data_IF_058993434054
#
_entry.id   IF_058993434054
#
_cell.length_a   1.000
_cell.length_b   1.000
_cell.length_c   1.000
_cell.angle_alpha   90.00
_cell.angle_beta   90.00
_cell.angle_gamma   90.00
#
_symmetry.space_group_name_H-M   'P 1'
#
loop_
_entity.id
_entity.type
_entity.pdbx_description
1 polymer ?
#
# COMPACT_ATOMS: atom_id res chain seq x y z
N UNK A 1 56.76 28.18 67.26
CA UNK A 1 57.16 28.85 65.73
C UNK A 1 58.44 27.44 65.11
N UNK A 2 57.36 26.51 64.45
CA UNK A 2 58.37 25.80 63.53
C UNK A 2 59.25 26.09 62.39
N UNK A 3 60.07 25.95 62.54
CA UNK A 3 61.38 26.58 61.62
C UNK A 3 60.77 26.05 59.80
N UNK A 4 60.50 27.27 58.76
CA UNK A 4 59.60 27.23 57.90
C UNK A 4 60.16 26.05 56.71
N UNK A 5 60.88 25.59 56.66
CA UNK A 5 61.69 24.22 56.17
C UNK A 5 60.85 23.03 56.43
N UNK A 6 60.76 22.97 57.90
CA UNK A 6 59.87 22.02 58.49
C UNK A 6 58.31 21.85 57.96
N UNK A 7 57.73 22.80 57.50
CA UNK A 7 56.39 22.78 57.54
C UNK A 7 55.92 22.31 56.00
N UNK A 8 57.67 22.79 55.11
CA UNK A 8 57.60 22.10 53.67
C UNK A 8 58.09 21.02 53.08
N UNK A 9 58.93 20.36 54.19
CA UNK A 9 58.79 18.92 54.36
C UNK A 9 57.59 17.70 54.66
N UNK A 10 56.67 18.39 55.84
CA UNK A 10 55.99 17.94 56.17
C UNK A 10 54.64 18.03 55.03
N UNK A 11 54.51 19.12 54.33
CA UNK A 11 53.73 19.27 53.73
C UNK A 11 53.78 18.48 52.33
N UNK A 12 54.96 18.33 51.69
CA UNK A 12 55.53 17.37 50.66
C UNK A 12 54.88 15.69 50.78
N UNK A 13 55.50 15.43 52.07
CA UNK A 13 55.08 14.15 53.11
C UNK A 13 53.94 14.22 52.99
N UNK A 14 52.69 14.82 53.09
CA UNK A 14 51.46 14.78 53.13
C UNK A 14 50.50 14.98 51.60
N UNK A 15 51.27 15.32 50.56
CA UNK A 15 50.67 15.54 49.44
C UNK A 15 51.40 13.94 48.80
N UNK A 16 52.47 13.09 49.17
CA UNK A 16 52.93 12.13 48.52
C UNK A 16 51.82 10.78 48.89
N UNK A 17 51.48 10.64 50.06
CA UNK A 17 50.32 9.85 50.24
C UNK A 17 48.79 10.13 49.77
N UNK A 18 48.76 10.64 48.78
CA UNK A 18 47.33 10.69 48.18
C UNK A 18 47.50 10.63 46.81
N UNK A 19 47.92 9.43 46.16
CA UNK A 19 47.22 8.50 45.01
C UNK A 19 46.55 8.13 45.40
N UNK A 20 45.12 8.13 45.03
CA UNK A 20 44.54 7.05 44.54
C UNK A 20 44.59 5.67 44.23
N UNK A 21 44.83 4.98 44.30
CA UNK A 21 45.22 3.29 44.06
C UNK A 21 44.05 3.01 43.42
N UNK A 22 43.80 3.17 41.86
CA UNK A 22 42.63 2.85 40.79
C UNK A 22 42.95 1.11 40.79
N UNK A 23 41.99 0.70 41.99
CA UNK A 23 42.13 -0.63 41.72
C UNK A 23 40.66 -0.68 40.67
N UNK A 24 40.76 -1.45 39.57
CA UNK A 24 39.90 -2.37 38.72
C UNK A 24 39.33 -3.12 39.11
N UNK A 25 38.17 -3.28 39.04
CA UNK A 25 37.00 -4.77 39.42
C UNK A 25 36.04 -4.81 37.94
N UNK A 26 36.36 -5.93 37.58
CA UNK A 26 35.68 -5.96 36.12
C UNK A 26 34.97 -7.24 36.55
N UNK A 27 33.64 -7.58 36.23
CA UNK A 27 32.56 -8.48 36.73
C UNK A 27 32.27 -9.36 35.56
N UNK A 28 32.17 -10.45 34.96
CA UNK A 28 31.72 -11.28 33.87
C UNK A 28 30.56 -11.36 34.47
N UNK A 29 29.66 -10.68 33.36
CA UNK A 29 28.03 -10.55 33.28
C UNK A 29 27.53 -11.59 32.58
N UNK A 30 27.97 -12.93 32.72
CA UNK A 30 27.73 -14.00 31.64
C UNK A 30 27.09 -15.44 32.34
N UNK A 31 27.17 -15.25 33.48
CA UNK A 31 26.52 -16.45 34.24
C UNK A 31 25.85 -16.48 35.88
N UNK A 32 24.92 -17.40 35.85
CA UNK A 32 24.00 -16.98 37.84
C UNK A 32 24.48 -17.29 38.41
N UNK A 33 26.22 -17.14 38.51
CA UNK A 33 26.94 -17.36 39.84
C UNK A 33 27.84 -16.19 39.26
N UNK A 34 28.03 -14.95 40.03
CA UNK A 34 29.34 -13.82 39.92
C UNK A 34 30.80 -14.52 41.06
N UNK A 35 31.85 -14.72 40.19
CA UNK A 35 32.92 -15.47 40.75
C UNK A 35 33.55 -13.66 40.32
N UNK A 36 34.39 -13.50 41.36
CA UNK A 36 34.90 -11.94 41.40
C UNK A 36 36.32 -12.38 41.27
N UNK A 37 37.23 -12.77 40.29
CA UNK A 37 38.97 -12.42 39.84
C UNK A 37 39.26 -11.03 39.91
N UNK A 38 40.31 -10.70 40.71
CA UNK A 38 41.22 -9.78 40.77
C UNK A 38 42.62 -10.04 39.87
N UNK A 39 43.11 -9.65 39.12
CA UNK A 39 43.90 -9.95 38.29
C UNK A 39 45.12 -8.22 38.44
N UNK A 40 46.57 -8.84 38.17
CA UNK A 40 47.76 -7.81 38.63
C UNK A 40 47.99 -7.38 36.96
N UNK A 41 48.16 -5.99 37.11
CA UNK A 41 48.26 -5.17 36.12
C UNK A 41 50.03 -4.87 35.79
N UNK A 42 50.85 -5.62 36.77
CA UNK A 42 52.20 -5.33 36.74
C UNK A 42 52.64 -5.91 35.92
N UNK A 43 52.44 -7.80 35.55
CA UNK A 43 53.36 -8.49 35.25
C UNK A 43 52.10 -9.23 34.43
N UNK A 44 52.20 -9.76 32.58
CA UNK A 44 51.67 -10.00 31.97
C UNK A 44 52.02 -11.65 31.92
N UNK A 45 50.86 -12.32 32.80
CA UNK A 45 51.56 -14.05 32.11
C UNK A 45 51.27 -14.61 30.82
N UNK A 46 52.40 -15.40 30.45
CA UNK A 46 52.35 -15.61 28.74
C UNK A 46 51.12 -16.49 28.37
N UNK A 47 50.19 -15.73 27.49
CA UNK A 47 49.36 -16.47 27.16
C UNK A 47 49.87 -17.77 26.06
N UNK A 48 49.32 -18.58 26.26
CA UNK A 48 49.73 -19.69 25.53
C UNK A 48 48.87 -18.99 23.98
N UNK A 49 49.56 -19.63 23.08
CA UNK A 49 49.48 -18.52 21.93
C UNK A 49 48.23 -19.82 21.57
N UNK A 50 47.09 -19.90 21.17
CA UNK A 50 46.60 -21.54 20.64
C UNK A 50 46.39 -21.42 19.21
N UNK A 51 47.06 -22.67 19.05
CA UNK A 51 47.45 -23.63 18.24
C UNK A 51 46.10 -23.03 16.68
N UNK A 52 46.50 -22.70 15.32
CA UNK A 52 45.93 -22.47 14.73
C UNK A 52 45.42 -23.15 14.22
N UNK A 53 43.67 -23.57 14.22
CA UNK A 53 42.78 -24.69 14.16
C UNK A 53 42.21 -24.60 12.51
N UNK A 54 42.67 -25.62 11.73
CA UNK A 54 42.34 -25.58 9.97
C UNK A 54 40.99 -25.14 10.46
N UNK A 55 40.87 -23.56 9.98
CA UNK A 55 39.51 -23.80 9.13
C UNK A 55 39.04 -24.29 7.97
N UNK A 56 38.32 -25.57 7.82
CA UNK A 56 38.21 -25.84 6.59
C UNK A 56 36.86 -24.96 6.76
N UNK A 57 37.13 -23.71 5.85
CA UNK A 57 35.93 -23.15 4.89
C UNK A 57 34.73 -23.76 4.60
N UNK A 58 34.22 -24.76 4.86
CA UNK A 58 32.93 -25.60 3.91
C UNK A 58 32.02 -24.21 3.20
N UNK A 59 32.29 -23.84 1.55
CA UNK A 59 31.88 -23.33 1.18
C UNK A 59 30.51 -23.34 1.01
N UNK A 60 29.85 -22.73 1.72
CA UNK A 60 27.83 -22.23 1.60
C UNK A 60 27.79 -22.36 0.02
N UNK A 61 27.41 -22.59 -0.60
CA UNK A 61 26.78 -22.20 -1.66
C UNK A 61 25.36 -21.82 -1.54
N UNK A 62 24.65 -20.95 -2.25
CA UNK A 62 23.55 -20.09 -1.74
C UNK A 62 23.17 -20.89 -3.39
N UNK A 63 22.04 -21.44 -3.49
CA UNK A 63 21.40 -21.58 -4.65
C UNK A 63 20.64 -19.76 -4.89
N UNK A 64 20.66 -19.32 -5.56
CA UNK A 64 20.19 -18.30 -5.81
C UNK A 64 18.68 -19.09 -6.96
N UNK A 65 17.61 -19.47 -6.32
CA UNK A 65 16.41 -19.75 -7.40
C UNK A 65 16.01 -18.68 -8.20
N UNK A 66 16.50 -18.56 -9.24
CA UNK A 66 15.85 -17.91 -10.46
C UNK A 66 14.24 -17.62 -10.01
N UNK A 67 13.73 -16.35 -9.80
CA UNK A 67 12.21 -16.38 -9.82
C UNK A 67 12.02 -16.04 -11.46
N UNK A 68 11.14 -16.90 -11.82
CA UNK A 68 10.71 -16.71 -13.54
C UNK A 68 9.85 -15.89 -13.80
N UNK A 69 10.06 -14.44 -13.10
CA UNK A 69 9.25 -13.11 -13.45
C UNK A 69 9.41 -12.69 -14.96
N UNK A 70 8.59 -12.36 -15.76
CA UNK A 70 8.39 -11.75 -16.62
C UNK A 70 7.26 -10.90 -16.67
N UNK A 71 7.52 -9.80 -18.26
CA UNK A 71 6.48 -8.52 -17.80
C UNK A 71 4.80 -9.19 -18.65
N UNK A 72 3.94 -9.04 -18.45
CA UNK A 72 2.72 -9.13 -18.90
C UNK A 72 2.65 -8.31 -19.13
N UNK A 73 1.54 -8.40 -20.40
CA UNK A 73 0.87 -6.94 -20.90
C UNK A 73 -0.75 -7.03 -20.12
N UNK A 74 -1.22 -5.76 -19.64
CA UNK A 74 -2.74 -5.68 -18.92
C UNK A 74 -3.52 -4.67 -19.48
N UNK A 75 -4.86 -4.60 -19.52
CA UNK A 75 -5.95 -3.76 -19.62
C UNK A 75 -6.85 -3.73 -18.02
N UNK A 76 -7.30 -2.25 -17.95
CA UNK A 76 -8.02 -1.77 -16.78
C UNK A 76 -8.83 -1.06 -17.28
N UNK A 77 -9.86 -1.42 -16.69
CA UNK A 77 -11.20 -0.35 -16.54
C UNK A 77 -12.32 -0.58 -15.54
N UNK A 78 -11.92 0.55 -15.42
CA UNK A 78 -13.08 1.65 -14.55
C UNK A 78 -14.09 2.67 -15.03
N UNK A 79 -15.10 2.05 -14.45
CA UNK A 79 -16.52 3.00 -13.98
C UNK A 79 -17.38 2.94 -13.24
N UNK A 80 -17.52 4.22 -12.41
CA UNK A 80 -18.06 4.43 -11.53
C UNK A 80 -19.47 5.29 -12.19
N UNK A 81 -20.45 5.35 -11.40
CA UNK A 81 -21.62 5.61 -11.75
C UNK A 81 -22.20 6.39 -10.67
N UNK A 82 -22.06 7.82 -10.27
CA UNK A 82 -23.20 8.32 -9.50
C UNK A 82 -24.55 8.37 -10.19
N UNK A 83 -25.84 8.43 -9.44
CA UNK A 83 -27.29 8.05 -9.76
C UNK A 83 -27.87 8.89 -9.15
N UNK A 84 -28.17 10.35 -9.55
CA UNK A 84 -29.67 11.36 -9.17
C UNK A 84 -31.53 10.89 -9.65
N UNK A 85 -31.84 10.43 -8.50
CA UNK A 85 -33.29 9.98 -9.01
C UNK A 85 -34.06 11.34 -8.45
N UNK A 86 -34.93 11.76 -9.32
CA UNK A 86 -35.44 12.91 -8.72
C UNK A 86 -37.10 12.74 -9.33
N UNK A 87 -38.25 13.07 -8.50
CA UNK A 87 -39.92 12.76 -8.71
C UNK A 87 -39.90 13.61 -9.94
N UNK A 88 -40.63 13.57 -11.06
CA UNK A 88 -41.25 14.12 -11.47
C UNK A 88 -42.48 14.69 -11.12
N UNK A 89 -42.46 16.48 -10.79
CA UNK A 89 -43.27 16.90 -10.08
C UNK A 89 -44.33 17.42 -11.65
N UNK A 90 -45.52 17.93 -11.61
CA UNK A 90 -46.48 18.95 -12.73
C UNK A 90 -46.11 20.16 -11.87
N UNK A 91 -45.21 20.46 -11.16
CA UNK A 91 -44.67 21.75 -10.97
C UNK A 91 -43.13 21.66 -11.40
N UNK A 92 -43.11 23.24 -11.67
CA UNK A 92 -41.56 23.02 -12.31
C UNK A 92 -40.57 22.92 -10.91
N UNK A 93 -40.63 22.06 -10.14
CA UNK A 93 -39.63 21.52 -9.30
C UNK A 93 -39.14 20.01 -9.27
N UNK A 94 -37.71 19.79 -9.07
CA UNK A 94 -37.70 18.60 -8.86
C UNK A 94 -37.04 18.33 -7.78
N UNK A 95 -38.35 17.08 -7.25
CA UNK A 95 -37.96 16.39 -5.66
C UNK A 95 -37.28 15.67 -5.75
N UNK A 96 -36.53 15.74 -4.58
CA UNK A 96 -36.36 14.64 -4.40
C UNK A 96 -36.67 13.21 -3.47
N UNK A 97 -36.16 12.27 -3.48
CA UNK A 97 -36.77 10.94 -3.00
C UNK A 97 -35.77 9.70 -2.24
N UNK A 98 -36.25 9.64 -1.10
CA UNK A 98 -35.99 8.21 -0.15
C UNK A 98 -34.76 7.08 -1.29
N UNK A 99 -33.58 7.31 -0.69
CA UNK A 99 -32.44 6.46 -1.32
C UNK A 99 -32.17 6.97 -3.22
N UNK A 100 -32.86 8.18 -3.45
CA UNK A 100 -32.36 8.67 -4.81
C UNK A 100 -31.14 9.04 -5.32
N UNK A 101 -30.14 9.26 -4.48
CA UNK A 101 -29.29 9.73 -4.49
C UNK A 101 -27.93 8.63 -4.12
N UNK A 102 -27.04 8.08 -5.18
CA UNK A 102 -25.93 6.97 -4.67
C UNK A 102 -25.14 6.75 -5.73
N UNK A 103 -24.11 6.38 -5.60
CA UNK A 103 -22.93 6.08 -6.33
C UNK A 103 -22.75 4.09 -6.38
N UNK A 104 -21.95 3.93 -7.77
CA UNK A 104 -21.98 2.20 -7.38
C UNK A 104 -20.38 2.03 -8.50
N UNK A 105 -19.97 1.42 -8.41
CA UNK A 105 -18.72 0.81 -9.46
C UNK A 105 -18.89 -0.22 -10.01
N UNK A 106 -18.92 -0.47 -11.65
CA UNK A 106 -19.77 -1.14 -12.14
C UNK A 106 -18.76 -2.59 -12.63
N UNK A 107 -18.31 -3.42 -12.54
CA UNK A 107 -17.61 -4.75 -12.86
C UNK A 107 -18.03 -5.28 -13.56
N UNK A 108 -16.67 -5.23 -14.47
CA UNK A 108 -16.85 -5.01 -16.36
C UNK A 108 -16.66 -6.70 -17.14
N UNK A 109 -15.79 -7.34 -16.07
CA UNK A 109 -15.19 -8.58 -16.12
C UNK A 109 -14.48 -8.35 -17.37
N UNK A 110 -13.41 -9.64 -17.66
CA UNK A 110 -12.57 -9.65 -18.53
C UNK A 110 -13.27 -9.27 -19.99
N UNK A 111 -14.23 -9.76 -20.53
CA UNK A 111 -14.84 -9.78 -22.15
C UNK A 111 -15.22 -8.52 -22.43
N UNK A 112 -15.92 -7.34 -21.51
CA UNK A 112 -16.30 -6.91 -21.12
C UNK A 112 -15.57 -5.44 -21.40
N UNK A 113 -14.58 -4.90 -20.61
CA UNK A 113 -13.09 -4.81 -20.13
C UNK A 113 -12.73 -4.44 -21.45
N UNK A 114 -12.18 -6.03 -22.53
CA UNK A 114 -11.46 -6.32 -23.70
C UNK A 114 -12.69 -5.53 -24.68
N UNK A 115 -13.86 -5.53 -25.13
CA UNK A 115 -14.65 -4.90 -25.99
C UNK A 115 -14.44 -3.36 -25.85
N UNK A 116 -14.44 -3.03 -24.58
CA UNK A 116 -14.46 -1.96 -23.88
C UNK A 116 -12.83 -0.75 -24.88
N UNK A 117 -12.00 -1.72 -25.06
CA UNK A 117 -10.40 -1.54 -24.97
C UNK A 117 -10.66 -1.23 -26.23
N UNK A 118 -10.99 -2.13 -27.15
CA UNK A 118 -11.48 -2.78 -28.64
C UNK A 118 -12.12 -1.03 -29.30
N UNK A 119 -13.10 -0.76 -29.05
CA UNK A 119 -14.77 -0.36 -29.47
C UNK A 119 -14.65 1.09 -29.18
N UNK A 120 -13.54 1.72 -28.36
CA UNK A 120 -13.92 2.60 -27.34
C UNK A 120 -15.24 3.13 -27.21
N UNK A 121 -16.03 2.73 -26.88
CA UNK A 121 -17.67 2.80 -26.68
C UNK A 121 -18.40 1.99 -25.73
N UNK A 122 -18.72 2.70 -24.26
CA UNK A 122 -19.68 1.71 -23.50
C UNK A 122 -21.30 2.52 -23.40
N UNK A 123 -21.69 0.71 -23.70
CA UNK A 123 -22.97 0.64 -23.67
C UNK A 123 -23.60 0.41 -22.07
N UNK A 124 -24.38 1.19 -21.87
CA UNK A 124 -25.14 1.96 -20.93
C UNK A 124 -26.13 0.61 -20.40
N UNK A 125 -26.04 -0.24 -18.83
CA UNK A 125 -27.28 -1.07 -18.40
C UNK A 125 -28.76 -0.89 -19.08
N UNK A 126 -29.14 0.56 -19.45
CA UNK A 126 -29.77 1.43 -19.59
C UNK A 126 -30.16 1.75 -21.15
N UNK A 127 -29.09 1.18 -21.86
CA UNK A 127 -29.86 1.47 -23.61
C UNK A 127 -29.12 2.47 -23.56
N UNK A 128 -28.29 3.22 -23.02
CA UNK A 128 -27.61 4.49 -23.40
C UNK A 128 -26.18 3.94 -24.25
N UNK A 129 -25.56 5.28 -25.24
CA UNK A 129 -23.81 5.40 -25.69
C UNK A 129 -23.12 5.89 -24.75
N UNK A 130 -22.10 5.92 -24.86
CA UNK A 130 -21.31 6.39 -24.23
C UNK A 130 -19.68 6.69 -25.35
N UNK A 131 -19.47 6.67 -26.34
CA UNK A 131 -18.45 7.32 -27.20
C UNK A 131 -17.52 8.04 -27.23
N UNK A 132 -16.47 7.96 -27.85
CA UNK A 132 -15.25 8.97 -27.62
C UNK A 132 -14.00 8.62 -26.35
N UNK A 133 -14.18 6.98 -25.78
CA UNK A 133 -13.41 6.98 -24.69
C UNK A 133 -12.01 6.56 -25.75
N UNK A 134 -11.14 6.98 -24.87
CA UNK A 134 -9.91 7.23 -24.83
C UNK A 134 -8.90 6.23 -24.12
N UNK A 135 -7.93 5.75 -24.27
CA UNK A 135 -6.56 4.64 -23.30
C UNK A 135 -5.94 5.94 -22.42
N UNK A 136 -5.82 5.50 -21.27
CA UNK A 136 -5.29 6.53 -20.49
C UNK A 136 -5.89 7.67 -20.30
N UNK A 137 -6.66 7.48 -20.25
CA UNK A 137 -8.11 8.75 -20.10
C UNK A 137 -9.04 8.55 -19.08
N UNK A 138 -9.37 9.76 -18.28
CA UNK A 138 -10.52 9.56 -17.87
C UNK A 138 -11.82 10.39 -18.30
N UNK A 139 -12.80 9.74 -18.89
CA UNK A 139 -14.15 9.95 -19.21
C UNK A 139 -15.42 10.50 -18.71
N UNK A 140 -15.70 11.74 -18.63
CA UNK A 140 -16.76 12.26 -17.45
C UNK A 140 -17.90 12.51 -18.02
N UNK A 141 -18.93 11.81 -18.41
CA UNK A 141 -20.52 12.10 -19.11
C UNK A 141 -21.65 12.39 -17.97
N UNK A 142 -23.02 12.85 -18.45
CA UNK A 142 -24.18 12.50 -17.85
C UNK A 142 -24.51 11.98 -18.60
N UNK A 143 -25.98 10.90 -18.48
CA UNK A 143 -26.77 10.26 -19.29
C UNK A 143 -28.00 10.71 -18.54
N UNK A 144 -28.98 10.83 -18.87
CA UNK A 144 -30.83 10.63 -18.71
C UNK A 144 -31.12 8.92 -19.15
N UNK A 145 -30.86 8.13 -18.07
CA UNK A 145 -31.05 6.62 -17.92
C UNK A 145 -32.66 6.11 -17.75
N UNK A 146 -33.68 7.73 -17.27
CA UNK A 146 -34.77 6.98 -17.22
C UNK A 146 -35.75 8.41 -16.87
N UNK A 147 -37.23 8.07 -17.60
CA UNK A 147 -37.93 9.25 -17.91
C UNK A 147 -36.70 10.66 -19.69
N UNK A 148 -37.61 11.15 -19.25
CA UNK A 148 -37.19 12.55 -19.80
C UNK A 148 -37.22 14.16 -19.68
N UNK A 149 -36.08 14.47 -19.41
CA UNK A 149 -35.47 16.22 -19.38
C UNK A 149 -34.91 16.53 -20.19
N UNK A 150 -35.91 17.55 -20.79
CA UNK A 150 -35.20 18.49 -21.56
C UNK A 150 -34.62 19.79 -20.87
N UNK A 151 -33.69 20.81 -21.54
CA UNK A 151 -32.92 21.89 -21.22
C UNK A 151 -34.06 23.10 -20.55
N UNK A 152 -35.09 23.14 -20.55
CA UNK A 152 -36.34 23.91 -20.23
C UNK A 152 -36.57 23.23 -18.84
N UNK A 153 -36.38 22.60 -18.26
CA UNK A 153 -37.01 21.71 -16.90
C UNK A 153 -38.41 20.78 -17.16
N UNK A 154 -38.60 20.93 -18.28
CA UNK A 154 -39.74 19.98 -18.57
C UNK A 154 -39.43 18.58 -18.36
N UNK A 155 -40.09 17.58 -17.70
CA UNK A 155 -39.50 16.38 -17.24
C UNK A 155 -41.11 15.62 -17.58
N UNK A 156 -40.64 14.00 -17.83
CA UNK A 156 -42.11 12.92 -18.48
C UNK A 156 -40.98 11.71 -17.21
N UNK A 157 -41.66 11.87 -16.25
CA UNK A 157 -41.14 10.64 -15.03
C UNK A 157 -41.27 9.37 -15.72
N UNK A 158 -40.55 8.02 -15.60
CA UNK A 158 -40.87 7.05 -16.03
C UNK A 158 -40.58 6.45 -14.06
N UNK A 159 -41.10 5.01 -14.41
CA UNK A 159 -41.26 3.75 -13.34
C UNK A 159 -39.69 3.32 -13.46
N UNK A 160 -39.08 3.56 -12.30
CA UNK A 160 -37.71 3.39 -12.19
C UNK A 160 -37.27 2.00 -11.04
N UNK A 161 -36.50 0.88 -11.72
CA UNK A 161 -36.27 -0.42 -10.43
C UNK A 161 -34.93 -0.82 -10.51
N UNK A 162 -34.75 -0.77 -9.29
CA UNK A 162 -32.86 -1.94 -9.22
C UNK A 162 -32.82 -2.03 -7.69
N UNK A 163 -32.01 -2.92 -7.38
CA UNK A 163 -31.91 -3.20 -6.28
C UNK A 163 -31.87 -2.88 -4.95
N UNK A 164 -31.81 -1.67 -5.25
CA UNK A 164 -32.13 -0.93 -4.12
C UNK A 164 -33.73 -0.14 -3.51
N UNK A 165 -34.63 -0.38 -4.92
CA UNK A 165 -35.74 -0.19 -4.64
C UNK A 165 -36.37 0.34 -5.97
N UNK A 166 -37.72 0.65 -5.99
CA UNK A 166 -38.50 1.02 -6.91
C UNK A 166 -39.18 2.25 -6.44
N UNK A 167 -38.67 3.36 -7.63
CA UNK A 167 -39.23 4.70 -7.45
C UNK A 167 -40.40 4.95 -8.82
N UNK A 168 -41.75 5.52 -8.43
CA UNK A 168 -42.68 5.99 -9.63
C UNK A 168 -42.36 7.11 -9.70
N UNK A 169 -43.07 7.77 -11.55
CA UNK A 169 -42.89 9.08 -11.81
C UNK A 169 -41.00 9.79 -11.25
N UNK A 170 -40.71 9.35 -12.16
CA UNK A 170 -39.49 9.80 -11.73
C UNK A 170 -38.63 9.97 -13.14
N UNK A 171 -37.40 10.83 -12.64
CA UNK A 171 -36.76 10.48 -13.78
C UNK A 171 -35.17 10.36 -13.18
N UNK A 172 -34.28 9.92 -13.60
CA UNK A 172 -32.91 9.28 -13.33
C UNK A 172 -31.83 9.53 -14.48
N UNK A 173 -30.77 10.44 -14.03
CA UNK A 173 -29.70 10.96 -14.25
C UNK A 173 -28.58 10.12 -13.72
N UNK A 174 -27.85 9.83 -14.52
CA UNK A 174 -26.49 9.16 -13.83
C UNK A 174 -25.19 9.66 -14.85
N UNK A 175 -23.85 9.61 -13.96
CA UNK A 175 -22.97 10.88 -14.06
C UNK A 175 -21.99 9.20 -14.04
N UNK A 176 -21.53 9.40 -15.33
CA UNK A 176 -20.44 8.57 -15.48
C UNK A 176 -18.97 8.73 -15.61
N UNK A 177 -18.24 8.05 -14.53
CA UNK A 177 -17.16 8.27 -14.84
C UNK A 177 -15.78 6.99 -15.38
N UNK A 178 -15.81 6.97 -16.88
CA UNK A 178 -14.81 6.02 -17.38
C UNK A 178 -13.40 6.23 -17.30
N UNK A 179 -12.69 4.92 -16.90
CA UNK A 179 -11.26 5.16 -16.69
C UNK A 179 -10.46 3.87 -17.56
N UNK A 180 -10.02 3.91 -18.98
CA UNK A 180 -9.19 3.06 -19.38
C UNK A 180 -8.08 3.08 -19.22
N UNK A 181 -6.94 2.02 -18.48
CA UNK A 181 -5.90 2.42 -18.71
C UNK A 181 -4.94 0.99 -19.27
N UNK A 182 -3.89 0.96 -19.77
CA UNK A 182 -2.73 -0.27 -20.32
C UNK A 182 -1.40 -0.07 -19.29
N UNK A 183 -1.07 -1.20 -19.45
CA UNK A 183 0.12 -1.48 -18.50
C UNK A 183 0.52 -2.25 -18.80
N UNK A 184 1.99 -2.50 -18.10
CA UNK A 184 3.00 -4.01 -18.01
C UNK A 184 3.01 -4.32 -16.11
N UNK A 185 2.27 -5.17 -16.11
CA UNK A 185 2.65 -5.94 -15.13
C UNK A 185 3.48 -7.63 -14.93
N UNK A 186 4.05 -7.76 -13.69
CA UNK A 186 4.79 -8.66 -13.68
C UNK A 186 4.14 -9.95 -13.08
N UNK A 187 4.28 -11.08 -13.96
CA UNK A 187 3.51 -12.24 -13.68
C UNK A 187 4.71 -13.53 -13.23
N UNK A 188 4.47 -14.44 -12.60
CA UNK A 188 5.32 -15.12 -11.67
C UNK A 188 4.36 -16.36 -12.38
N UNK A 189 4.82 -17.39 -13.14
CA UNK A 189 4.05 -18.84 -13.23
C UNK A 189 4.16 -19.29 -12.21
N UNK A 190 5.47 -19.18 -11.36
CA UNK A 190 5.16 -20.81 -10.54
C UNK A 190 4.12 -20.18 -8.95
N UNK A 191 4.16 -18.48 -8.76
CA UNK A 191 3.01 -18.83 -7.81
C UNK A 191 2.02 -18.54 -8.69
N UNK A 192 1.53 -18.51 -9.55
CA UNK A 192 0.30 -18.20 -10.66
C UNK A 192 -0.49 -16.77 -10.12
N UNK A 193 0.89 -15.56 -9.96
CA UNK A 193 0.47 -14.51 -9.54
C UNK A 193 0.97 -13.52 -11.08
N UNK A 194 -0.14 -12.56 -10.93
CA UNK A 194 0.17 -11.31 -11.49
C UNK A 194 0.36 -10.28 -10.20
N UNK A 195 1.55 -8.89 -10.66
CA UNK A 195 1.99 -7.92 -9.71
C UNK A 195 1.77 -6.78 -10.77
N UNK A 196 0.71 -5.99 -10.40
CA UNK A 196 0.59 -5.14 -11.18
C UNK A 196 1.59 -3.84 -10.33
N UNK A 197 1.62 -2.93 -11.13
CA UNK A 197 2.37 -1.79 -11.02
C UNK A 197 1.98 -0.85 -9.98
N UNK A 198 1.17 -0.78 -8.82
CA UNK A 198 0.55 -0.65 -8.04
C UNK A 198 0.54 -1.47 -6.75
N UNK A 199 1.45 -2.61 -6.65
CA UNK A 199 1.86 -3.55 -6.18
C UNK A 199 0.20 -4.67 -5.86
N UNK A 200 -0.42 -4.30 -6.45
CA UNK A 200 -1.90 -5.28 -6.27
C UNK A 200 -0.70 -6.73 -6.94
N UNK A 201 -1.53 -8.11 -6.18
CA UNK A 201 -1.55 -9.50 -6.55
C UNK A 201 -2.99 -10.04 -7.20
N UNK A 202 -2.89 -10.20 -8.37
CA UNK A 202 -3.57 -10.50 -8.66
C UNK A 202 -3.11 -12.37 -9.15
N UNK A 203 -4.39 -13.01 -9.48
CA UNK A 203 -4.08 -14.44 -9.82
C UNK A 203 -4.31 -14.86 -11.59
N UNK A 204 -3.12 -15.42 -11.74
CA UNK A 204 -2.82 -15.37 -13.07
C UNK A 204 -3.68 -16.05 -13.80
N UNK A 205 -3.91 -17.58 -13.73
CA UNK A 205 -5.19 -18.15 -14.03
C UNK A 205 -6.51 -17.89 -14.28
N UNK A 206 -6.84 -16.51 -13.58
CA UNK A 206 -8.33 -16.05 -13.86
C UNK A 206 -8.37 -15.09 -14.76
N UNK A 207 -7.40 -14.53 -15.45
CA UNK A 207 -7.65 -13.59 -16.97
C UNK A 207 -8.26 -12.27 -16.49
N UNK A 208 -8.94 -12.37 -15.13
CA UNK A 208 -9.40 -11.12 -14.92
C UNK A 208 -9.05 -10.92 -13.41
N UNK A 209 -9.53 -9.27 -12.49
CA UNK A 209 -9.53 -9.28 -11.39
C UNK A 209 -9.23 -7.85 -11.18
N UNK A 210 -9.63 -7.68 -9.35
CA UNK A 210 -9.53 -5.99 -9.23
C UNK A 210 -8.35 -5.70 -8.48
N UNK A 211 -8.03 -4.54 -9.04
CA UNK A 211 -6.90 -4.20 -8.05
C UNK A 211 -7.68 -2.99 -6.90
N UNK A 212 -7.40 -3.76 -5.82
CA UNK A 212 -7.44 -2.83 -4.48
C UNK A 212 -7.42 -1.52 -4.20
N UNK A 213 -6.87 -1.07 -4.87
CA UNK A 213 -5.52 0.28 -4.72
C UNK A 213 -6.41 1.35 -5.47
N UNK A 214 -6.59 0.66 -6.69
CA UNK A 214 -7.29 1.68 -7.65
C UNK A 214 -8.60 1.45 -7.81
N UNK A 215 -9.47 0.40 -7.49
CA UNK A 215 -10.70 -0.34 -7.66
C UNK A 215 -11.41 -0.33 -9.17
N UNK A 216 -10.35 -0.49 -9.81
CA UNK A 216 -10.31 -1.05 -11.32
C UNK A 216 -10.26 -2.44 -11.60
#
# INVERSE_FOLDING_TARGET
MLPLYIKYILTYICILKLNPIQTFIAYDCGGPQINISAFNSIDVDLCETPKPTEIESLPKIKLLQKVEIHTQYFRSCFISVDYLITRCSTFEDAQMVDGGYYSEVIELGYARCDDLHQKLIYQTPLGGIISGLRINETFITSHTSGGILDKYGNCEGTTFTNARGTWNNVIVQAKYKIHLSEGIALANNKDNILILPTGSRIKLSESYGLDQYKGE
#
